data_IF_601554261762
#
_entry.id   IF_601554261762
#
_cell.length_a   1.000
_cell.length_b   1.000
_cell.length_c   1.000
_cell.angle_alpha   90.00
_cell.angle_beta   90.00
_cell.angle_gamma   90.00
#
_symmetry.space_group_name_H-M   'P 1'
#
loop_
_entity.id
_entity.type
_entity.pdbx_description
1 polymer ?
#
# COMPACT_ATOMS: atom_id res chain seq x y z
N UNK A 1 -36.83 17.48 16.71
CA UNK A 1 -36.03 18.01 15.83
C UNK A 1 -34.61 17.46 17.03
N UNK A 2 -34.27 17.56 17.93
CA UNK A 2 -32.77 16.96 18.66
C UNK A 2 -32.67 16.05 18.18
N UNK A 3 -33.72 14.52 18.60
CA UNK A 3 -33.78 13.59 18.19
C UNK A 3 -32.77 13.65 16.82
N UNK A 4 -33.23 13.41 15.70
CA UNK A 4 -32.79 14.04 14.18
C UNK A 4 -31.54 14.40 14.05
N UNK A 5 -31.41 15.43 14.59
CA UNK A 5 -29.66 16.17 14.50
C UNK A 5 -28.69 14.76 15.41
N UNK A 6 -29.25 14.56 16.83
CA UNK A 6 -28.01 13.21 17.06
C UNK A 6 -27.93 12.85 16.22
N UNK A 7 -29.10 11.69 15.63
CA UNK A 7 -28.78 10.53 14.96
C UNK A 7 -27.73 11.21 14.01
N UNK A 8 -28.07 12.33 12.87
CA UNK A 8 -27.54 12.19 11.62
C UNK A 8 -26.12 12.82 12.55
N UNK A 9 -25.46 13.21 13.28
CA UNK A 9 -24.08 13.47 14.16
C UNK A 9 -23.80 12.14 14.19
N UNK A 10 -24.13 11.02 14.90
CA UNK A 10 -23.83 9.59 14.68
C UNK A 10 -23.83 9.15 13.55
N UNK A 11 -24.58 8.93 12.75
CA UNK A 11 -24.40 8.60 11.44
C UNK A 11 -23.04 9.32 10.65
N UNK A 12 -23.16 10.36 10.80
CA UNK A 12 -21.50 11.10 10.47
C UNK A 12 -20.30 10.86 10.65
N UNK A 13 -20.63 10.54 12.35
CA UNK A 13 -19.12 9.40 12.92
C UNK A 13 -19.02 8.54 12.85
N UNK A 14 -20.18 7.59 12.32
CA UNK A 14 -20.00 6.34 11.89
C UNK A 14 -19.11 6.14 10.68
N UNK A 15 -19.75 6.92 9.44
CA UNK A 15 -18.82 7.06 8.29
C UNK A 15 -17.49 8.07 7.89
N UNK A 16 -17.09 8.65 8.42
CA UNK A 16 -16.50 9.17 8.62
C UNK A 16 -15.16 7.98 9.39
N UNK A 17 -15.36 7.29 10.46
CA UNK A 17 -14.89 6.34 11.09
C UNK A 17 -14.82 5.38 10.58
N UNK A 18 -15.35 4.85 9.50
CA UNK A 18 -15.32 3.47 8.13
C UNK A 18 -14.62 4.17 6.89
N UNK A 19 -14.63 5.54 7.21
CA UNK A 19 -14.02 6.27 5.94
C UNK A 19 -12.19 6.06 6.23
N UNK A 20 -11.52 6.48 7.46
CA UNK A 20 -10.44 6.68 7.94
C UNK A 20 -9.96 5.16 8.14
N UNK A 21 -11.11 3.89 8.38
CA UNK A 21 -10.58 2.64 8.14
C UNK A 21 -10.20 2.15 6.75
N UNK A 22 -10.93 2.38 6.35
CA UNK A 22 -10.65 2.37 4.76
C UNK A 22 -9.45 2.99 4.29
N UNK A 23 -8.94 4.22 4.24
CA UNK A 23 -7.86 4.87 3.97
C UNK A 23 -7.02 4.33 4.58
N UNK A 24 -7.10 3.76 6.29
CA UNK A 24 -5.69 2.98 6.70
C UNK A 24 -5.11 1.45 6.18
N UNK A 25 -6.08 0.83 5.98
CA UNK A 25 -5.99 -0.56 4.92
C UNK A 25 -5.21 -0.03 3.37
N UNK A 26 -5.73 0.96 2.71
CA UNK A 26 -5.13 0.85 1.41
C UNK A 26 -3.57 1.57 1.52
N UNK A 27 -3.50 2.44 3.01
CA UNK A 27 -1.96 3.12 2.97
C UNK A 27 -1.33 1.69 3.38
N UNK A 28 -1.18 1.28 4.30
CA UNK A 28 -0.58 0.11 4.79
C UNK A 28 -0.52 -0.90 4.11
N UNK A 29 -1.40 -1.73 3.08
CA UNK A 29 -1.50 -2.50 2.25
C UNK A 29 -0.68 -1.67 1.27
N UNK A 30 -0.05 -1.04 0.30
CA UNK A 30 0.44 -0.20 -0.50
C UNK A 30 2.35 -0.24 0.14
N UNK A 31 2.28 0.58 1.56
CA UNK A 31 3.51 0.89 2.03
C UNK A 31 4.20 -0.42 2.67
N UNK A 32 3.24 -1.64 2.86
CA UNK A 32 3.88 -2.81 3.22
C UNK A 32 4.23 -3.16 2.26
N UNK A 33 4.00 -3.52 0.98
CA UNK A 33 4.08 -3.91 -0.65
C UNK A 33 5.07 -3.47 -1.26
N UNK A 34 5.78 -1.81 -0.57
CA UNK A 34 7.08 -1.16 -1.15
C UNK A 34 8.01 -1.32 -0.62
N UNK A 35 7.19 -1.45 1.02
CA UNK A 35 8.74 -1.71 1.74
C UNK A 35 9.54 -3.16 1.77
N UNK A 36 8.85 -4.31 1.24
CA UNK A 36 8.77 -5.23 1.18
C UNK A 36 9.99 -5.46 0.08
N UNK A 37 9.28 -5.01 -0.86
CA UNK A 37 10.14 -4.98 -2.26
C UNK A 37 11.71 -4.18 -2.31
N UNK A 38 11.66 -2.75 -1.27
CA UNK A 38 13.31 -2.54 -1.17
C UNK A 38 13.99 -3.39 -0.17
N UNK A 39 13.14 -3.99 0.96
CA UNK A 39 14.16 -5.23 1.62
C UNK A 39 14.49 -6.39 0.99
N UNK A 40 13.54 -6.88 0.39
CA UNK A 40 13.97 -7.86 -0.45
C UNK A 40 15.04 -7.83 -1.88
N UNK A 41 14.77 -6.47 -2.16
CA UNK A 41 15.81 -5.97 -3.34
C UNK A 41 17.35 -5.84 -2.65
N UNK A 42 17.41 -5.41 -1.59
CA UNK A 42 18.55 -5.11 -0.35
C UNK A 42 19.47 -6.30 0.10
N UNK A 43 18.49 -7.15 0.66
CA UNK A 43 18.62 -8.59 0.55
C UNK A 43 19.47 -9.60 -0.35
N UNK A 44 18.79 -9.17 -1.50
CA UNK A 44 19.37 -9.69 -2.80
C UNK A 44 20.56 -9.55 -3.00
N UNK A 45 20.57 -8.48 -3.16
CA UNK A 45 21.83 -7.49 -3.25
C UNK A 45 23.13 -7.84 -2.36
N UNK A 46 22.84 -8.13 -1.43
CA UNK A 46 23.89 -8.37 -0.10
C UNK A 46 24.25 -9.55 -0.71
N UNK A 47 22.94 -10.64 -0.67
CA UNK A 47 23.82 -11.71 -0.93
C UNK A 47 24.49 -12.42 -2.39
N UNK A 48 24.31 -11.42 -2.77
CA UNK A 48 24.87 -11.86 -4.36
C UNK A 48 26.22 -11.73 -4.58
N UNK A 49 26.87 -11.04 -3.99
CA UNK A 49 28.65 -11.31 -3.48
C UNK A 49 28.81 -12.72 -3.22
N UNK A 50 27.98 -13.28 -1.88
CA UNK A 50 28.74 -14.51 -1.41
C UNK A 50 27.83 -15.67 -2.86
N UNK A 51 27.06 -15.55 -3.82
CA UNK A 51 26.62 -16.30 -5.04
C UNK A 51 27.59 -16.22 -5.73
N UNK A 52 28.21 -14.73 -6.03
CA UNK A 52 29.33 -15.32 -6.90
C UNK A 52 30.43 -15.80 -6.34
N UNK A 53 31.01 -15.79 -5.52
CA UNK A 53 31.62 -16.46 -4.70
C UNK A 53 31.97 -18.23 -5.01
N UNK A 54 30.37 -18.52 -4.72
CA UNK A 54 30.08 -19.81 -4.95
C UNK A 54 30.13 -20.39 -6.43
N UNK A 55 29.27 -19.29 -7.40
CA UNK A 55 29.65 -19.28 -9.22
C UNK A 55 31.07 -19.00 -9.66
N UNK A 56 31.99 -18.49 -9.14
CA UNK A 56 33.49 -18.33 -9.21
C UNK A 56 33.92 -19.79 -9.02
N UNK A 57 33.89 -20.33 -7.90
CA UNK A 57 34.02 -21.82 -7.57
C UNK A 57 33.75 -22.93 -8.51
N UNK A 58 32.30 -22.98 -8.67
CA UNK A 58 32.06 -23.56 -9.62
C UNK A 58 31.95 -23.55 -11.72
N UNK A 59 32.17 -22.40 -12.17
CA UNK A 59 33.06 -21.91 -13.25
C UNK A 59 34.14 -22.82 -13.52
N UNK A 60 34.87 -22.15 -12.06
CA UNK A 60 36.43 -23.07 -12.35
C UNK A 60 36.30 -24.86 -11.97
N UNK A 61 35.66 -25.33 -11.97
CA UNK A 61 35.12 -26.85 -12.06
C UNK A 61 34.81 -27.51 -10.83
N UNK A 62 34.39 -26.76 -9.72
CA UNK A 62 34.32 -27.47 -8.32
C UNK A 62 32.94 -27.37 -8.29
N UNK A 63 32.16 -28.77 -7.77
CA UNK A 63 31.01 -29.25 -7.78
C UNK A 63 30.11 -28.82 -6.57
N UNK A 64 29.03 -27.71 -6.72
CA UNK A 64 28.02 -27.34 -5.82
C UNK A 64 28.33 -28.36 -4.45
N UNK A 65 27.92 -29.62 -4.95
CA UNK A 65 27.86 -30.32 -3.93
C UNK A 65 28.64 -30.62 -2.70
N UNK A 66 30.63 -30.34 -3.47
CA UNK A 66 31.39 -30.98 -2.97
C UNK A 66 31.79 -29.33 -2.16
N UNK A 67 31.29 -28.45 -2.16
CA UNK A 67 31.86 -27.04 -2.16
C UNK A 67 32.78 -26.61 -0.84
N UNK A 68 34.06 -26.59 -0.80
CA UNK A 68 35.01 -26.25 0.12
C UNK A 68 34.42 -25.15 1.04
N UNK A 69 34.33 -25.26 2.06
CA UNK A 69 34.14 -23.81 2.93
C UNK A 69 32.54 -23.06 3.09
N UNK A 70 32.06 -24.00 2.65
CA UNK A 70 30.36 -23.48 2.18
C UNK A 70 29.81 -22.96 3.01
N UNK A 71 29.92 -23.05 4.73
CA UNK A 71 29.78 -22.73 6.18
C UNK A 71 29.91 -21.43 6.27
N UNK A 72 31.28 -21.14 5.80
CA UNK A 72 31.70 -19.33 5.79
C UNK A 72 31.17 -18.99 5.07
N UNK A 73 30.80 -18.88 4.01
CA UNK A 73 29.88 -18.49 3.31
C UNK A 73 28.42 -18.10 3.55
N UNK A 74 27.84 -19.50 4.05
CA UNK A 74 26.65 -18.93 4.58
C UNK A 74 26.86 -18.04 5.84
N UNK A 75 27.47 -18.12 6.62
CA UNK A 75 27.81 -17.55 7.82
C UNK A 75 27.47 -16.20 7.82
N UNK A 76 28.61 -15.51 6.32
CA UNK A 76 28.87 -14.57 5.61
C UNK A 76 26.84 -13.94 5.00
N UNK A 77 26.56 -14.78 4.43
CA UNK A 77 25.09 -14.61 4.09
C UNK A 77 24.10 -13.59 5.14
N UNK A 78 24.35 -14.69 6.18
CA UNK A 78 23.55 -15.22 8.00
C UNK A 78 23.62 -13.46 8.07
N UNK A 79 25.38 -12.97 8.85
CA UNK A 79 25.49 -11.39 9.21
C UNK A 79 25.74 -10.62 8.28
N UNK A 80 24.92 -10.19 7.17
CA UNK A 80 24.66 -9.20 6.69
C UNK A 80 23.22 -9.08 6.28
N UNK A 81 22.61 -10.34 6.48
CA UNK A 81 21.13 -10.15 6.03
C UNK A 81 20.21 -10.51 7.31
N UNK A 82 19.92 -9.39 8.44
CA UNK A 82 19.48 -9.22 9.25
C UNK A 82 18.17 -9.72 10.06
N UNK A 83 17.68 -10.01 8.61
CA UNK A 83 15.82 -10.64 8.85
C UNK A 83 16.24 -11.97 8.74
N UNK A 84 17.33 -12.71 8.06
CA UNK A 84 16.89 -14.15 7.71
C UNK A 84 17.32 -15.15 9.38
N UNK A 85 16.20 -15.93 9.05
CA UNK A 85 16.05 -16.79 10.03
C UNK A 85 17.00 -17.98 9.12
N UNK A 86 17.90 -17.88 8.15
CA UNK A 86 17.79 -19.55 7.76
C UNK A 86 18.44 -19.30 6.36
N UNK A 87 19.96 -20.13 5.88
CA UNK A 87 20.14 -20.05 4.87
C UNK A 87 20.65 -21.43 4.12
N UNK A 88 20.34 -21.16 2.74
CA UNK A 88 20.03 -22.82 1.98
C UNK A 88 20.62 -22.67 0.94
N UNK A 89 21.38 -23.85 0.24
CA UNK A 89 21.83 -24.09 -0.68
C UNK A 89 20.90 -25.75 -1.62
N UNK A 90 20.73 -25.28 -2.52
CA UNK A 90 20.08 -26.21 -3.04
C UNK A 90 20.63 -26.75 -4.81
N UNK A 91 20.47 -27.20 -5.16
CA UNK A 91 21.08 -28.19 -6.56
C UNK A 91 19.73 -27.81 -7.38
N UNK A 92 20.01 -28.16 -9.01
CA UNK A 92 19.35 -27.67 -10.46
C UNK A 92 18.05 -27.81 -9.56
N UNK A 93 18.33 -29.70 -9.14
CA UNK A 93 16.54 -30.84 -8.97
C UNK A 93 16.14 -30.10 -7.81
N UNK A 94 16.44 -29.15 -7.06
CA UNK A 94 15.92 -28.78 -5.61
C UNK A 94 16.13 -29.46 -4.39
N UNK A 95 17.38 -30.09 -4.46
CA UNK A 95 17.15 -31.25 -3.27
C UNK A 95 18.56 -30.40 -2.41
N UNK A 96 18.38 -30.36 -1.44
CA UNK A 96 18.62 -28.99 -0.04
C UNK A 96 20.65 -30.10 -0.37
N UNK A 97 21.51 -29.27 -0.27
CA UNK A 97 22.79 -29.30 -0.49
C UNK A 97 22.91 -28.82 0.98
N UNK A 98 22.92 -27.95 1.29
CA UNK A 98 23.80 -27.07 2.40
C UNK A 98 22.40 -26.22 3.34
N UNK A 99 22.37 -26.30 4.52
CA UNK A 99 21.67 -25.46 5.14
C UNK A 99 22.65 -24.47 6.64
N UNK A 100 22.45 -23.52 6.69
CA UNK A 100 22.73 -22.89 8.37
C UNK A 100 21.78 -22.16 8.72
N UNK A 101 20.49 -22.76 9.75
CA UNK A 101 19.11 -22.29 10.32
C UNK A 101 19.14 -22.14 11.98
N UNK A 102 19.01 -21.82 12.61
CA UNK A 102 18.46 -21.39 14.15
C UNK A 102 17.20 -22.54 14.55
N UNK A 103 17.27 -23.79 13.85
CA UNK A 103 16.19 -24.67 13.94
C UNK A 103 14.87 -24.23 13.56
N UNK A 104 14.71 -23.62 13.04
CA UNK A 104 13.34 -23.36 12.12
C UNK A 104 12.71 -24.66 11.68
N UNK A 105 11.95 -24.71 11.14
CA UNK A 105 11.49 -25.55 9.94
C UNK A 105 12.09 -25.37 8.80
N UNK A 106 12.58 -26.43 7.80
CA UNK A 106 13.55 -26.19 6.79
C UNK A 106 12.50 -25.90 5.74
N UNK A 107 13.10 -25.08 4.87
CA UNK A 107 12.17 -24.68 3.88
C UNK A 107 12.28 -25.69 2.66
N UNK A 108 11.62 -26.06 2.07
CA UNK A 108 10.68 -27.04 1.66
C UNK A 108 9.91 -26.62 0.30
N UNK A 109 9.61 -25.40 0.54
CA UNK A 109 8.95 -24.92 -1.06
C UNK A 109 9.30 -23.62 -0.68
N UNK A 110 9.79 -23.36 -2.44
CA UNK A 110 10.16 -21.45 -3.00
C UNK A 110 10.08 -21.93 -4.30
N UNK A 111 10.00 -20.63 -4.96
CA UNK A 111 9.48 -20.14 -6.02
C UNK A 111 11.14 -20.11 -7.04
N UNK A 112 10.90 -20.40 -8.07
CA UNK A 112 12.32 -20.33 -8.91
C UNK A 112 11.37 -19.47 -10.12
N UNK A 113 11.52 -18.61 -10.10
CA UNK A 113 11.26 -17.23 -11.27
C UNK A 113 12.12 -17.80 -12.69
N UNK A 114 11.75 -17.64 -13.23
CA UNK A 114 12.75 -17.09 -14.82
C UNK A 114 13.58 -16.02 -15.03
N UNK A 115 14.24 -16.46 -14.55
CA UNK A 115 16.01 -16.18 -14.90
C UNK A 115 16.21 -15.76 -15.92
N UNK A 116 15.84 -16.45 -16.89
CA UNK A 116 16.54 -15.81 -18.56
C UNK A 116 15.96 -14.80 -18.83
N UNK A 117 15.12 -13.95 -18.19
CA UNK A 117 14.72 -12.68 -18.01
C UNK A 117 15.62 -11.13 -17.49
N UNK A 118 16.36 -11.45 -17.06
CA UNK A 118 17.57 -10.92 -15.88
C UNK A 118 16.65 -10.38 -14.61
N UNK A 119 15.83 -11.70 -14.10
CA UNK A 119 15.44 -10.87 -13.05
C UNK A 119 16.68 -11.68 -11.38
N UNK A 120 17.44 -10.99 -10.85
CA UNK A 120 18.10 -11.04 -9.96
C UNK A 120 18.12 -12.07 -9.17
N UNK A 121 16.58 -12.15 -8.77
CA UNK A 121 15.90 -12.84 -7.86
C UNK A 121 14.96 -13.40 -7.98
N UNK A 122 13.64 -14.31 -7.04
CA UNK A 122 12.58 -14.50 -6.55
C UNK A 122 11.94 -14.62 -5.13
N UNK A 123 10.98 -13.94 -5.05
CA UNK A 123 10.10 -13.98 -3.64
C UNK A 123 9.17 -15.31 -3.54
N UNK A 124 8.70 -16.00 -2.39
CA UNK A 124 8.11 -16.68 -2.35
C UNK A 124 7.37 -16.19 -0.88
N UNK A 125 5.75 -16.22 -0.70
CA UNK A 125 5.05 -15.70 0.52
C UNK A 125 4.82 -16.71 1.19
N UNK A 126 4.95 -17.58 1.77
CA UNK A 126 4.87 -18.38 2.17
C UNK A 126 4.22 -18.28 3.87
N UNK A 127 2.93 -17.79 3.46
CA UNK A 127 2.43 -17.07 4.80
C UNK A 127 1.92 -18.17 5.91
N UNK A 128 1.68 -19.71 5.50
CA UNK A 128 1.55 -20.61 5.93
C UNK A 128 2.92 -20.84 7.24
N UNK A 129 4.01 -20.49 6.65
CA UNK A 129 5.15 -20.58 7.40
C UNK A 129 5.52 -19.60 7.97
N UNK A 130 4.60 -18.22 8.32
CA UNK A 130 5.33 -17.01 8.71
C UNK A 130 6.71 -16.52 8.07
N UNK A 131 6.51 -16.89 6.40
CA UNK A 131 8.18 -16.10 6.63
C UNK A 131 8.39 -15.95 4.94
N UNK A 132 9.17 -15.26 4.65
CA UNK A 132 9.09 -14.76 3.16
C UNK A 132 10.68 -15.72 2.48
N UNK A 133 10.34 -16.44 1.41
CA UNK A 133 11.59 -17.04 0.94
C UNK A 133 12.35 -16.31 -0.17
N UNK A 134 12.83 -16.09 -0.38
CA UNK A 134 13.77 -15.10 -1.05
C UNK A 134 15.01 -16.38 -1.75
N UNK A 135 14.97 -16.40 -3.91
CA UNK A 135 15.61 -17.18 -3.92
C UNK A 135 16.37 -16.45 -5.34
N UNK A 136 18.08 -16.74 -5.06
CA UNK A 136 18.64 -16.20 -5.73
C UNK A 136 19.09 -17.55 -6.86
N UNK A 137 19.25 -17.24 -7.89
CA UNK A 137 19.84 -18.24 -8.72
C UNK A 137 21.61 -18.64 -8.93
N UNK A 138 22.44 -19.33 -8.80
CA UNK A 138 23.89 -19.70 -8.83
C UNK A 138 24.17 -20.49 -10.67
N UNK A 139 24.92 -19.77 -11.09
CA UNK A 139 25.23 -19.93 -12.42
C UNK A 139 26.67 -20.59 -12.78
N UNK A 140 26.48 -21.86 -13.49
CA UNK A 140 27.30 -22.51 -13.67
C UNK A 140 28.12 -21.63 -14.71
N UNK A 141 28.88 -22.78 -15.46
CA UNK A 141 29.45 -22.55 -16.64
C UNK A 141 28.62 -22.34 -18.14
N UNK A 142 28.60 -21.02 -19.03
CA UNK A 142 27.59 -21.28 -20.00
C UNK A 142 26.52 -20.48 -19.80
N UNK A 143 26.34 -19.53 -18.28
CA UNK A 143 25.02 -19.05 -17.60
C UNK A 143 24.02 -19.86 -17.15
N UNK A 144 24.31 -21.49 -17.27
CA UNK A 144 22.90 -22.66 -16.87
C UNK A 144 23.02 -22.06 -15.59
N UNK A 145 21.59 -21.98 -14.86
CA UNK A 145 21.44 -22.54 -13.41
C UNK A 145 21.75 -23.96 -12.98
N UNK A 146 22.86 -23.93 -12.10
CA UNK A 146 23.33 -24.91 -11.26
C UNK A 146 22.58 -25.74 -9.87
N UNK A 147 22.13 -24.54 -9.35
CA UNK A 147 21.65 -24.36 -8.20
C UNK A 147 21.30 -23.07 -7.72
N UNK A 148 20.82 -23.34 -6.26
CA UNK A 148 19.95 -22.23 -5.58
C UNK A 148 20.48 -22.04 -4.45
N UNK A 149 20.65 -20.17 -3.91
CA UNK A 149 20.66 -19.93 -2.69
C UNK A 149 18.90 -19.30 -2.04
N UNK A 150 19.12 -19.68 -1.39
CA UNK A 150 17.66 -19.39 -0.41
C UNK A 150 17.82 -18.76 0.62
N UNK A 151 16.90 -18.04 0.94
CA UNK A 151 16.97 -17.08 1.88
C UNK A 151 15.78 -17.57 2.71
N UNK A 152 15.53 -17.61 4.09
CA UNK A 152 14.28 -17.89 4.88
C UNK A 152 14.14 -16.56 6.04
N UNK A 153 13.45 -15.52 5.37
CA UNK A 153 13.14 -14.40 5.95
C UNK A 153 12.05 -14.25 6.83
N UNK A 154 12.03 -13.68 8.46
CA UNK A 154 10.76 -13.85 8.81
C UNK A 154 10.05 -12.71 8.74
N UNK A 155 8.73 -12.86 8.39
CA UNK A 155 7.79 -12.39 8.42
C UNK A 155 7.88 -11.52 9.46
N UNK A 156 7.34 -11.75 10.44
CA UNK A 156 7.54 -10.86 11.67
C UNK A 156 8.37 -9.74 11.84
N UNK A 157 9.89 -9.84 11.64
CA UNK A 157 10.83 -9.22 11.40
C UNK A 157 10.89 -8.14 10.66
N UNK A 158 10.30 -8.61 9.51
CA UNK A 158 9.66 -7.46 8.54
C UNK A 158 8.30 -6.56 8.46
N UNK A 159 7.62 -7.17 8.99
CA UNK A 159 6.30 -6.61 9.32
C UNK A 159 5.81 -5.81 10.74
N UNK A 160 7.05 -6.10 11.55
CA UNK A 160 7.33 -5.47 13.34
C UNK A 160 7.85 -4.17 12.92
N UNK A 161 9.12 -3.74 11.90
CA UNK A 161 9.22 -2.88 11.53
C UNK A 161 8.21 -1.80 10.60
N UNK A 162 7.25 -2.02 10.09
CA UNK A 162 6.12 -1.58 9.40
C UNK A 162 5.15 -1.29 10.78
N UNK A 163 4.90 -2.16 11.62
CA UNK A 163 4.04 -1.93 12.97
C UNK A 163 3.92 -0.39 13.45
N UNK A 164 5.23 0.13 13.46
CA UNK A 164 5.65 1.29 14.22
C UNK A 164 4.70 2.59 12.83
N UNK A 165 5.19 2.41 11.93
CA UNK A 165 5.10 3.60 11.19
C UNK A 165 3.46 3.51 10.77
N UNK A 166 2.82 2.07 10.89
CA UNK A 166 1.78 2.02 10.41
C UNK A 166 0.53 2.54 12.04
N UNK A 167 0.75 2.27 12.64
CA UNK A 167 0.79 2.91 13.98
C UNK A 167 0.35 4.52 14.05
N UNK A 168 1.67 5.17 13.51
CA UNK A 168 1.26 6.48 13.09
C UNK A 168 0.63 7.16 12.22
N UNK A 169 0.25 6.57 11.46
CA UNK A 169 -0.56 6.30 10.13
C UNK A 169 -2.21 6.03 10.60
N UNK A 170 -2.27 5.50 11.62
CA UNK A 170 -3.76 5.21 12.12
C UNK A 170 -3.66 6.27 13.25
N UNK A 171 -3.03 7.18 14.33
CA UNK A 171 -3.33 8.08 14.84
C UNK A 171 -3.37 9.52 14.06
N UNK A 172 -3.14 9.68 12.95
CA UNK A 172 -3.32 10.36 12.06
C UNK A 172 -4.58 10.26 11.74
N UNK A 173 -5.36 9.71 10.45
CA UNK A 173 -6.19 9.55 10.06
C UNK A 173 -7.67 9.46 11.29
N UNK A 174 -7.42 9.02 12.09
CA UNK A 174 -8.07 9.01 13.83
C UNK A 174 -8.45 10.72 13.99
N UNK A 175 -7.19 11.29 14.41
CA UNK A 175 -7.34 12.98 14.42
C UNK A 175 -8.16 13.45 13.86
N UNK A 176 -7.71 13.42 12.49
CA UNK A 176 -8.26 14.08 11.72
C UNK A 176 -9.71 13.47 10.93
N UNK A 177 -10.06 12.46 11.47
CA UNK A 177 -11.78 11.98 11.53
C UNK A 177 -12.60 12.48 12.52
N UNK A 178 -11.53 12.99 14.36
CA UNK A 178 -12.76 13.63 15.15
C UNK A 178 -12.50 15.33 15.02
N UNK A 179 -11.51 16.04 14.04
CA UNK A 179 -11.48 16.98 13.92
C UNK A 179 -12.90 17.34 12.80
N UNK A 180 -12.82 16.60 12.05
CA UNK A 180 -14.03 16.83 10.55
C UNK A 180 -15.44 16.43 11.36
N UNK A 181 -15.40 15.32 12.01
CA UNK A 181 -16.39 14.57 12.64
C UNK A 181 -16.87 15.97 13.83
N UNK A 182 -16.23 16.64 14.45
CA UNK A 182 -16.63 17.96 15.33
C UNK A 182 -16.97 19.04 14.78
N UNK A 183 -16.48 19.50 13.70
CA UNK A 183 -16.45 20.37 12.44
C UNK A 183 -17.61 20.87 12.27
N UNK A 184 -18.23 19.16 11.60
CA UNK A 184 -19.38 18.25 10.79
C UNK A 184 -20.51 18.91 11.80
N UNK A 185 -20.07 18.36 13.42
CA UNK A 185 -21.20 18.51 14.25
C UNK A 185 -22.18 19.72 14.71
N UNK A 186 -20.41 21.32 14.55
CA UNK A 186 -20.92 21.98 14.53
C UNK A 186 -21.76 22.97 13.63
N UNK A 187 -21.51 22.64 12.41
CA UNK A 187 -22.40 23.23 11.20
C UNK A 187 -23.59 22.42 11.01
N UNK A 188 -23.81 21.13 11.80
CA UNK A 188 -24.97 20.59 11.61
C UNK A 188 -26.18 21.50 12.84
N UNK A 189 -25.17 21.91 13.96
CA UNK A 189 -26.03 22.67 15.04
C UNK A 189 -26.27 24.23 14.22
N UNK A 190 -25.63 24.50 13.27
CA UNK A 190 -25.76 26.27 13.19
C UNK A 190 -26.92 26.22 11.76
N UNK A 191 -26.51 25.59 10.97
CA UNK A 191 -27.04 25.73 9.37
C UNK A 191 -28.47 24.52 9.86
N UNK A 192 -28.32 23.34 10.11
CA UNK A 192 -29.92 23.16 9.87
C UNK A 192 -30.81 23.70 11.16
N UNK A 193 -31.26 24.37 11.06
CA UNK A 193 -32.34 25.27 11.64
C UNK A 193 -33.88 25.01 10.99
N UNK A 194 -33.85 24.56 10.11
CA UNK A 194 -35.42 24.57 9.85
C UNK A 194 -35.78 22.83 10.02
N UNK A 195 -36.86 23.22 10.41
CA UNK A 195 -37.79 21.08 10.25
C UNK A 195 -37.85 20.67 9.17
N UNK A 196 -38.13 21.46 8.01
CA UNK A 196 -38.13 20.46 6.89
C UNK A 196 -36.99 20.58 5.92
N UNK A 197 -36.11 21.14 6.01
CA UNK A 197 -34.73 21.02 4.93
C UNK A 197 -33.69 20.47 6.00
N UNK A 198 -34.12 19.98 7.37
CA UNK A 198 -33.14 19.62 8.09
C UNK A 198 -32.32 18.39 7.71
N UNK A 199 -33.11 17.20 7.10
CA UNK A 199 -32.88 15.78 5.96
C UNK A 199 -32.06 16.37 5.07
N UNK A 200 -32.18 17.18 4.23
CA UNK A 200 -31.18 18.01 2.87
C UNK A 200 -29.78 18.23 3.37
N UNK A 201 -30.42 19.30 4.25
CA UNK A 201 -28.79 19.94 4.81
C UNK A 201 -27.90 19.29 5.58
N UNK A 202 -28.39 17.78 6.38
CA UNK A 202 -27.67 16.97 7.49
C UNK A 202 -27.07 16.54 6.35
N UNK A 203 -27.54 15.75 5.09
CA UNK A 203 -26.29 14.78 4.04
C UNK A 203 -25.44 15.03 2.94
N UNK A 204 -25.76 16.83 3.13
CA UNK A 204 -24.75 17.62 2.51
C UNK A 204 -23.84 18.01 3.18
N UNK A 205 -24.00 18.20 4.78
CA UNK A 205 -22.84 18.09 5.57
C UNK A 205 -22.26 17.26 5.77
N UNK A 206 -22.57 15.82 5.82
CA UNK A 206 -21.96 14.30 6.16
C UNK A 206 -20.99 14.26 5.03
N UNK A 207 -21.70 13.99 4.05
CA UNK A 207 -21.04 14.05 3.30
C UNK A 207 -19.76 15.29 2.57
N UNK A 208 -20.05 16.48 2.33
CA UNK A 208 -19.04 17.68 2.98
C UNK A 208 -17.92 17.03 3.59
N UNK A 209 -18.33 16.70 4.86
CA UNK A 209 -17.17 16.56 6.17
C UNK A 209 -16.59 14.96 5.68
N UNK A 210 -17.02 14.30 5.29
CA UNK A 210 -16.62 12.69 4.67
C UNK A 210 -15.56 12.80 3.78
N UNK A 211 -16.12 13.85 2.64
CA UNK A 211 -15.24 14.14 1.41
C UNK A 211 -14.03 14.64 2.10
N UNK A 212 -14.30 15.85 2.91
CA UNK A 212 -12.90 17.11 3.34
C UNK A 212 -11.96 16.31 4.26
N UNK A 213 -12.43 15.28 5.18
CA UNK A 213 -11.85 14.53 6.11
C UNK A 213 -10.94 13.57 4.48
N UNK A 214 -11.74 12.70 3.90
CA UNK A 214 -10.62 11.83 2.98
C UNK A 214 -10.09 12.45 2.11
N UNK A 215 -10.03 13.92 1.38
CA UNK A 215 -9.10 14.44 1.03
C UNK A 215 -7.78 15.22 1.26
N UNK A 216 -8.11 15.72 2.86
CA UNK A 216 -6.57 15.62 3.97
C UNK A 216 -6.07 15.00 4.25
N UNK A 217 -6.61 13.68 5.17
CA UNK A 217 -5.84 12.59 4.75
C UNK A 217 -5.42 12.00 3.84
N UNK A 218 -5.68 12.29 2.59
CA UNK A 218 -4.94 11.63 1.29
C UNK A 218 -3.63 12.28 1.28
N UNK A 219 -3.85 14.27 0.86
CA UNK A 219 -2.72 14.99 0.81
C UNK A 219 -1.80 14.70 1.74
N UNK A 220 -2.11 14.90 3.27
CA UNK A 220 -1.18 14.71 4.34
C UNK A 220 -0.74 13.32 4.25
N UNK A 221 -1.22 12.19 3.86
CA UNK A 221 -0.30 10.57 3.75
C UNK A 221 0.45 10.96 2.70
N UNK A 222 0.11 11.72 1.26
CA UNK A 222 1.32 11.55 0.12
C UNK A 222 2.27 11.89 0.33
N UNK A 223 2.09 13.21 1.21
CA UNK A 223 3.30 14.08 1.82
C UNK A 223 4.67 13.18 2.16
N UNK A 224 3.55 12.57 3.71
CA UNK A 224 4.32 11.63 4.55
C UNK A 224 5.02 10.56 4.09
N UNK A 225 4.23 9.90 3.05
CA UNK A 225 4.72 8.96 2.36
C UNK A 225 5.68 8.95 1.40
N UNK A 226 5.79 10.11 0.89
CA UNK A 226 7.10 10.68 0.07
C UNK A 226 8.24 10.30 0.76
N UNK A 227 8.43 11.36 1.98
CA UNK A 227 9.31 11.39 3.11
C UNK A 227 9.94 9.98 3.65
N UNK A 228 8.61 9.26 3.88
CA UNK A 228 9.00 7.53 4.29
C UNK A 228 9.90 6.94 3.56
N UNK A 229 9.22 6.74 2.18
CA UNK A 229 9.96 6.13 1.44
C UNK A 229 11.37 6.33 0.97
N UNK A 230 11.73 8.30 0.85
CA UNK A 230 13.10 8.56 0.99
C UNK A 230 14.18 7.94 1.99
N UNK A 231 13.57 8.32 3.47
CA UNK A 231 14.15 7.50 4.50
C UNK A 231 14.44 6.14 4.42
N UNK A 232 13.38 5.21 3.64
CA UNK A 232 13.75 3.84 3.43
C UNK A 232 14.80 3.48 2.72
N UNK A 233 14.54 4.06 1.51
CA UNK A 233 15.86 4.04 0.63
C UNK A 233 16.59 4.55 0.79
N UNK A 234 17.32 5.62 1.34
CA UNK A 234 18.38 6.27 2.09
C UNK A 234 19.25 4.98 2.94
N UNK A 235 18.39 4.66 3.90
CA UNK A 235 18.67 3.06 5.10
C UNK A 235 19.36 2.48 4.26
N UNK A 236 18.58 1.70 3.10
CA UNK A 236 18.92 0.69 2.38
C UNK A 236 20.25 0.95 1.54
N UNK A 237 20.74 2.41 1.09
CA UNK A 237 21.47 2.51 -0.13
C UNK A 237 22.93 2.51 0.88
N UNK A 238 22.49 3.06 2.27
CA UNK A 238 23.70 3.55 3.18
C UNK A 238 23.96 1.76 3.37
N UNK A 239 23.60 0.78 3.47
CA UNK A 239 23.68 -0.24 4.22
C UNK A 239 24.26 -1.34 2.75
N UNK A 240 23.75 -1.25 1.05
CA UNK A 240 24.94 -1.42 0.69
C UNK A 240 25.78 -0.78 0.10
N UNK A 241 25.80 0.35 0.60
CA UNK A 241 27.34 1.19 0.14
C UNK A 241 28.02 0.90 1.15
N UNK A 242 27.79 0.71 2.44
CA UNK A 242 29.09 0.40 3.14
C UNK A 242 29.11 -1.46 3.22
N UNK A 243 28.15 -2.41 2.89
CA UNK A 243 28.64 -3.33 2.34
C UNK A 243 29.86 -3.36 1.28
N UNK A 244 29.45 -2.63 0.60
CA UNK A 244 30.27 -2.63 -1.06
C UNK A 244 31.63 -1.72 -0.26
N UNK A 245 31.90 -0.86 0.40
CA UNK A 245 33.07 0.12 0.65
C UNK A 245 33.91 -1.46 1.66
N UNK A 246 33.22 -2.32 2.60
CA UNK A 246 33.64 -3.54 3.61
C UNK A 246 34.30 -4.17 2.41
N UNK A 247 33.92 -4.71 1.28
CA UNK A 247 34.76 -5.65 0.15
C UNK A 247 35.79 -4.90 -0.09
N UNK A 248 35.83 -4.00 -0.71
CA UNK A 248 37.20 -2.98 -1.16
C UNK A 248 37.65 -2.36 -0.28
N UNK A 249 38.11 -2.62 0.94
CA UNK A 249 38.35 -2.41 1.82
C UNK A 249 39.65 -3.72 2.58
N UNK A 250 38.71 -4.58 2.41
CA UNK A 250 39.69 -6.10 2.13
C UNK A 250 40.01 -6.23 1.14
N UNK A 251 39.55 -6.25 -0.17
CA UNK A 251 40.11 -6.11 -1.08
C UNK A 251 41.98 -5.29 -1.30
N UNK A 252 41.68 -4.46 -0.85
CA UNK A 252 42.77 -3.41 -0.52
C UNK A 252 43.64 -3.91 0.70
N UNK A 253 43.48 -4.36 1.57
CA UNK A 253 43.82 -4.94 2.51
C UNK A 253 44.94 -5.81 2.03
N UNK A 254 44.49 -6.82 1.70
CA UNK A 254 44.95 -8.19 0.92
C UNK A 254 45.80 -7.62 -0.21
N UNK A 255 46.80 -6.40 -0.45
CA UNK A 255 47.50 -5.96 -0.97
C UNK A 255 47.20 -5.27 -2.76
N UNK A 256 45.68 -5.51 -2.94
CA UNK A 256 45.44 -5.00 -4.20
C UNK A 256 45.28 -3.88 -4.09
N UNK A 257 46.10 -2.76 -4.64
CA UNK A 257 45.71 -1.52 -4.54
C UNK A 257 44.66 -0.72 -5.88
N UNK A 258 43.19 -0.72 -4.81
CA UNK A 258 42.73 0.20 -5.64
C UNK A 258 42.68 0.84 -6.63
N UNK A 259 43.71 1.32 -6.55
CA UNK A 259 44.02 2.58 -8.34
C UNK A 259 44.40 1.69 -8.88
N UNK A 260 44.59 0.20 -9.15
CA UNK A 260 45.21 -0.43 -10.06
C UNK A 260 44.04 -1.33 -10.72
N UNK A 261 42.75 -1.04 -9.70
CA UNK A 261 41.72 -1.70 -10.25
C UNK A 261 41.33 -1.06 -11.52
N UNK A 262 41.06 -2.11 -12.82
CA UNK A 262 40.81 -1.13 -14.15
C UNK A 262 39.65 -0.88 -14.28
N UNK A 263 39.12 0.65 -14.25
CA UNK A 263 37.43 0.39 -14.75
C UNK A 263 36.51 0.02 -13.66
N UNK A 264 36.95 0.60 -12.29
CA UNK A 264 36.27 -0.11 -10.92
C UNK A 264 34.82 0.63 -11.35
N UNK A 265 34.94 1.75 -11.35
CA UNK A 265 32.92 2.53 -12.02
C UNK A 265 31.70 1.62 -12.63
N UNK A 266 32.83 1.41 -14.30
CA UNK A 266 31.77 0.20 -14.81
C UNK A 266 32.12 -0.53 -14.19
N UNK A 267 32.59 -1.38 -13.60
CA UNK A 267 32.25 -2.38 -13.03
C UNK A 267 31.10 -2.61 -11.83
N UNK A 268 31.23 -1.44 -11.28
CA UNK A 268 30.22 -1.13 -9.78
C UNK A 268 29.13 -0.80 -10.99
N UNK A 269 28.61 0.04 -12.05
CA UNK A 269 27.38 0.17 -12.67
C UNK A 269 26.91 -0.94 -13.50
N UNK A 270 27.67 -1.85 -13.91
CA UNK A 270 27.20 -3.43 -14.48
C UNK A 270 26.90 -4.10 -13.49
N UNK A 271 27.43 -4.36 -12.37
CA UNK A 271 27.07 -5.31 -11.15
C UNK A 271 25.60 -4.35 -10.48
N UNK A 272 25.31 -3.13 -10.69
CA UNK A 272 24.41 -3.38 -9.50
C UNK A 272 23.23 -2.48 -10.79
N UNK A 273 23.50 -2.10 -11.68
CA UNK A 273 22.55 -1.64 -12.71
C UNK A 273 20.61 -1.89 -12.83
N UNK A 274 20.76 -3.03 -11.83
CA UNK A 274 19.45 -3.63 -11.54
C UNK A 274 18.99 -3.30 -10.54
N UNK A 275 19.48 -2.40 -9.34
CA UNK A 275 18.83 -1.71 -8.07
C UNK A 275 17.73 -0.50 -8.90
N UNK A 276 16.63 -1.10 -8.95
CA UNK A 276 15.35 0.03 -8.82
C UNK A 276 15.79 1.78 -8.56
N UNK A 277 16.03 1.54 -7.27
CA UNK A 277 15.84 2.84 -6.72
C UNK A 277 17.42 3.54 -6.45
N UNK A 278 18.66 3.30 -7.19
CA UNK A 278 19.57 3.56 -7.10
C UNK A 278 20.06 3.84 -8.84
N UNK A 279 20.28 5.24 -8.93
CA UNK A 279 20.50 6.12 -10.47
C UNK A 279 22.07 5.30 -10.67
N UNK A 280 22.82 5.23 -9.83
CA UNK A 280 24.14 5.24 -9.91
C UNK A 280 25.30 5.32 -9.20
N UNK A 281 25.99 4.32 -9.29
CA UNK A 281 27.35 3.95 -7.86
C UNK A 281 28.38 4.76 -8.49
N UNK A 282 29.16 5.79 -7.67
CA UNK A 282 30.36 6.33 -7.70
C UNK A 282 31.37 5.86 -7.24
N UNK A 283 32.44 5.19 -6.95
CA UNK A 283 33.81 5.23 -6.59
C UNK A 283 34.25 6.59 -6.42
N UNK A 284 34.93 7.60 -5.73
CA UNK A 284 35.87 8.98 -5.65
C UNK A 284 36.68 8.69 -5.34
N UNK A 285 37.91 9.31 -5.74
CA UNK A 285 38.97 9.91 -5.52
C UNK A 285 39.87 9.77 -3.84
N UNK A 286 38.73 9.78 -3.17
CA UNK A 286 38.96 9.35 -1.28
C UNK A 286 38.53 8.15 -1.43
N UNK A 287 38.35 7.19 -1.93
CA UNK A 287 38.52 5.72 -1.96
C UNK A 287 37.29 5.78 -1.24
N UNK A 288 36.15 6.15 -1.70
CA UNK A 288 34.11 6.02 -0.79
C UNK A 288 33.40 5.49 -2.20
N UNK A 289 32.52 4.57 -1.76
CA UNK A 289 31.58 4.27 -2.76
C UNK A 289 30.36 5.33 -2.02
N UNK A 290 29.69 6.57 -3.13
CA UNK A 290 28.77 7.36 -3.04
C UNK A 290 27.53 6.82 -3.86
N UNK A 291 26.47 6.68 -3.35
CA UNK A 291 25.51 5.99 -4.29
C UNK A 291 24.48 7.53 -4.88
N UNK A 292 23.80 7.62 -5.60
CA UNK A 292 22.71 8.50 -6.34
C UNK A 292 20.88 7.92 -6.41
N UNK A 293 20.37 8.17 -5.32
CA UNK A 293 18.98 7.96 -5.33
C UNK A 293 18.74 7.85 -6.55
N UNK A 294 17.21 7.09 -7.26
CA UNK A 294 16.17 7.33 -7.89
C UNK A 294 15.23 8.17 -7.69
N UNK A 295 15.55 9.39 -8.19
CA UNK A 295 14.12 10.70 -7.78
C UNK A 295 13.23 9.86 -8.71
N UNK A 296 13.13 9.63 -9.36
CA UNK A 296 12.38 8.89 -10.66
C UNK A 296 11.65 7.66 -9.88
N UNK A 297 12.28 6.42 -9.04
CA UNK A 297 11.47 6.06 -8.41
C UNK A 297 10.95 5.95 -7.38
N UNK A 298 11.15 7.07 -6.53
CA UNK A 298 10.72 7.70 -5.20
C UNK A 298 9.27 8.20 -6.04
N UNK A 299 9.49 8.94 -7.13
CA UNK A 299 8.10 9.46 -7.55
C UNK A 299 7.16 8.64 -8.51
N UNK A 300 7.94 7.85 -8.63
CA UNK A 300 6.52 6.92 -9.56
C UNK A 300 6.12 6.11 -8.43
N UNK A 301 6.45 5.67 -7.57
CA UNK A 301 5.76 5.08 -5.92
C UNK A 301 5.09 5.88 -5.33
N UNK A 302 5.86 7.27 -5.29
CA UNK A 302 4.53 7.94 -4.80
C UNK A 302 3.15 8.45 -5.54
N UNK A 303 3.68 8.42 -6.71
CA UNK A 303 2.12 8.85 -7.58
C UNK A 303 1.28 7.56 -7.77
N UNK A 304 1.90 6.40 -7.55
CA UNK A 304 1.32 4.85 -7.94
C UNK A 304 0.26 5.59 -6.23
N UNK A 305 1.07 5.38 -4.86
CA UNK A 305 -0.06 5.79 -3.93
C UNK A 305 -0.63 6.51 -3.82
N UNK A 306 -0.64 7.87 -4.60
CA UNK A 306 -1.70 9.21 -4.46
C UNK A 306 -2.46 8.71 -5.03
N UNK A 307 -2.54 8.14 -6.18
CA UNK A 307 -3.70 7.29 -7.43
C UNK A 307 -4.48 6.37 -6.64
N UNK A 308 -3.92 5.55 -5.96
CA UNK A 308 -4.71 4.88 -4.59
C UNK A 308 -5.83 5.54 -3.96
N UNK A 309 -5.09 6.17 -3.54
CA UNK A 309 -5.73 7.30 -2.11
C UNK A 309 -6.89 8.30 -3.57
N UNK A 310 -6.58 8.72 -4.23
CA UNK A 310 -7.38 9.65 -5.00
C UNK A 310 -8.48 8.75 -5.49
N UNK A 311 -8.44 7.60 -5.92
CA UNK A 311 -9.56 6.86 -6.61
C UNK A 311 -10.61 6.59 -4.61
N UNK A 312 -10.15 6.40 -3.86
CA UNK A 312 -10.66 6.37 -2.66
C UNK A 312 -11.51 7.58 -2.11
N UNK A 313 -10.59 9.12 -2.59
CA UNK A 313 -11.47 10.08 -2.07
C UNK A 313 -12.69 10.19 -3.53
N UNK A 314 -12.44 9.79 -4.45
CA UNK A 314 -13.67 9.57 -6.05
C UNK A 314 -14.68 9.14 -5.25
N UNK A 315 -14.29 7.55 -4.83
CA UNK A 315 -15.63 7.08 -4.07
C UNK A 315 -16.38 7.16 -3.19
N UNK A 316 -15.51 8.03 -1.74
CA UNK A 316 -16.70 8.96 -1.37
C UNK A 316 -17.21 10.13 -1.76
N UNK A 317 -16.31 10.77 -2.33
CA UNK A 317 -17.46 11.72 -3.11
C UNK A 317 -18.34 11.58 -3.90
N UNK A 318 -18.69 10.30 -4.64
CA UNK A 318 -19.44 9.94 -5.63
C UNK A 318 -20.64 9.23 -4.77
N UNK A 319 -20.37 8.40 -3.66
CA UNK A 319 -21.32 8.10 -2.71
C UNK A 319 -21.75 9.02 -2.08
N UNK A 320 -21.21 10.28 -1.46
CA UNK A 320 -21.76 11.06 -0.73
C UNK A 320 -22.75 11.93 -1.32
N UNK A 321 -22.70 12.43 -2.87
CA UNK A 321 -23.55 12.94 -4.10
C UNK A 321 -24.58 11.77 -4.32
N UNK A 322 -24.68 10.57 -5.18
CA UNK A 322 -26.08 9.56 -4.69
C UNK A 322 -26.22 9.26 -3.33
N UNK A 323 -25.84 9.79 -2.15
CA UNK A 323 -26.94 9.97 -0.94
C UNK A 323 -27.70 11.09 -1.11
N UNK A 324 -26.92 12.09 -1.23
CA UNK A 324 -27.90 13.37 -1.78
C UNK A 324 -28.92 13.78 -2.67
N UNK A 325 -28.47 12.38 -3.67
CA UNK A 325 -29.51 12.60 -4.74
C UNK A 325 -30.47 11.70 -4.30
N UNK A 326 -30.39 10.51 -3.94
CA UNK A 326 -31.43 9.67 -2.87
C UNK A 326 -32.45 10.58 -2.21
N UNK A 327 -32.07 11.00 -1.21
CA UNK A 327 -32.76 12.24 -0.35
C UNK A 327 -32.89 12.79 -0.99
N UNK A 328 -33.05 13.48 -1.90
CA UNK A 328 -33.79 14.56 -2.89
C UNK A 328 -34.83 14.07 -3.29
N UNK A 329 -34.27 13.04 -3.83
CA UNK A 329 -35.39 12.03 -4.48
C UNK A 329 -36.58 12.09 -3.82
N UNK A 330 -36.16 10.91 -2.43
CA UNK A 330 -37.29 10.65 -1.37
C UNK A 330 -38.23 11.70 -0.85
N UNK A 331 -37.41 13.23 -0.59
CA UNK A 331 -38.43 14.31 -0.31
C UNK A 331 -39.16 14.62 -1.25
N UNK A 332 -38.81 14.81 -2.56
CA UNK A 332 -40.00 15.11 -3.72
C UNK A 332 -40.85 13.78 -3.48
N UNK A 333 -40.70 12.72 -3.67
CA UNK A 333 -41.53 11.73 -4.03
C UNK A 333 -42.37 11.81 -2.82
N UNK A 334 -42.19 12.25 -1.70
CA UNK A 334 -43.09 12.33 -0.23
C UNK A 334 -43.80 13.67 -0.44
N UNK A 335 -43.23 14.65 -0.71
CA UNK A 335 -44.16 15.80 -1.44
C UNK A 335 -45.25 16.27 -2.42
N UNK A 336 -45.18 14.99 -3.81
CA UNK A 336 -45.64 14.57 -4.37
C UNK A 336 -46.93 13.69 -4.03
N UNK A 337 -46.66 12.67 -3.12
CA UNK A 337 -47.58 12.10 -2.45
C UNK A 337 -48.31 12.67 -1.46
N UNK A 338 -47.89 13.72 -0.60
CA UNK A 338 -48.75 14.49 0.43
C UNK A 338 -49.67 15.63 -0.46
N UNK A 339 -49.19 16.03 -1.23
CA UNK A 339 -49.93 16.86 -2.78
C UNK A 339 -51.43 16.43 -3.03
N UNK A 340 -51.33 14.59 -3.42
CA UNK A 340 -52.11 14.39 -4.31
C UNK A 340 -53.06 13.65 -3.69
N UNK A 341 -52.64 13.14 -2.03
CA UNK A 341 -53.51 12.92 -1.09
C UNK A 341 -54.41 14.45 -0.62
N UNK A 342 -53.96 15.49 -0.47
CA UNK A 342 -54.59 16.68 0.12
C UNK A 342 -55.71 16.84 -1.41
N UNK A 343 -55.22 16.93 -2.80
CA UNK A 343 -56.12 16.98 -3.43
C UNK A 343 -57.32 15.75 -3.89
N UNK A 344 -56.78 14.98 -3.31
CA UNK A 344 -57.65 13.92 -3.68
C UNK A 344 -59.16 13.71 -2.13
N UNK A 345 -58.49 14.74 -0.73
CA UNK A 345 -59.30 14.73 -0.21
C UNK A 345 -60.47 15.50 -0.22
N UNK A 346 -59.99 17.10 -1.13
CA UNK A 346 -60.54 18.20 -1.51
C UNK A 346 -61.75 17.52 -2.55
N UNK A 347 -61.61 16.78 -3.56
CA UNK A 347 -62.39 16.27 -4.76
C UNK A 347 -63.54 15.35 -4.38
N UNK A 348 -62.90 14.44 -3.08
CA UNK A 348 -64.71 14.12 -2.42
C UNK A 348 -65.36 14.86 -1.56
N UNK A 349 -65.01 15.82 -0.78
CA UNK A 349 -65.86 16.87 0.01
C UNK A 349 -66.78 17.95 -1.33
N UNK A 350 -66.40 17.92 -2.03
CA UNK A 350 -67.43 18.68 -3.56
C UNK A 350 -68.35 18.12 -4.46
N UNK A 351 -68.28 16.52 -3.89
CA UNK A 351 -69.33 15.72 -4.07
C UNK A 351 -70.88 15.91 -3.48
N UNK A 352 -70.32 15.88 -2.05
CA UNK A 352 -71.64 15.43 -1.16
C UNK A 352 -72.35 17.03 -1.23
N UNK A 353 -72.23 18.14 -1.61
CA UNK A 353 -72.83 19.22 -1.35
C UNK A 353 -74.25 19.35 -2.44
N UNK A 354 -74.29 18.82 -3.96
CA UNK A 354 -74.87 18.93 -4.74
C UNK A 354 -76.17 17.88 -4.90
N UNK A 355 -76.91 17.11 -3.65
CA UNK A 355 -77.55 16.34 -3.88
C UNK A 355 -78.75 16.39 -3.07
N UNK A 356 -78.98 17.69 -2.53
CA UNK A 356 -80.27 17.82 -1.75
C UNK A 356 -80.93 19.45 -2.52
N UNK A 357 -81.25 19.15 -3.82
CA UNK A 357 -82.38 20.42 -3.79
C UNK A 357 -83.09 20.47 -5.41
N UNK A 358 -83.60 19.48 -5.27
CA UNK A 358 -84.42 19.58 -6.54
C UNK A 358 -85.89 18.60 -6.04
N UNK A 359 -86.51 18.73 -5.09
CA UNK A 359 -88.43 18.78 -5.61
C UNK A 359 -88.68 19.90 -5.91
N UNK A 360 -89.69 19.60 -7.12
CA UNK A 360 -90.82 20.30 -7.41
C UNK A 360 -91.44 21.58 -7.22
N UNK A 361 -91.53 22.10 -8.37
CA UNK A 361 -93.14 22.39 -8.80
C UNK A 361 -93.25 22.90 -10.58
N UNK A 362 -94.54 23.00 -10.60
CA UNK A 362 -95.34 21.86 -11.60
C UNK A 362 -95.55 23.11 -12.69
N UNK A 363 -95.94 21.95 -13.80
CA UNK A 363 -96.43 23.09 -15.27
C UNK A 363 -97.66 23.71 -15.09
N UNK A 364 -97.95 25.12 -15.67
CA UNK A 364 -98.62 25.67 -16.52
C UNK A 364 -98.81 25.99 -17.55
N UNK A 365 -99.34 25.92 -18.43
CA UNK A 365 -100.08 26.24 -19.52
C UNK A 365 -100.48 27.46 -19.64
N UNK A 366 -99.87 28.26 -20.65
CA UNK A 366 -100.80 28.89 -21.51
C UNK A 366 -99.86 30.14 -22.29
N UNK A 367 -99.82 29.92 -23.56
CA UNK A 367 -100.76 30.02 -24.66
C UNK A 367 -100.46 31.90 -24.66
N UNK A 368 -99.70 32.20 -26.18
CA UNK A 368 -100.25 32.65 -27.40
C UNK A 368 -98.35 32.97 -27.83
#
# INVERSE_FOLDING_TARGET
MNKLKVLLTILMGTLIAFSAQRAYYVKTGELSSIYSDIIFTRLAVESQEYTRQIEYGVKNGKSLENFYNISSVLSGVRRCCSYTNGVYIFSSDRRQLYSLNDGGSPVTRFSVGDFSGGSVYSVYDDSAGGRYVLTLPIFGRGNEVCGYMVLDISRDAVENTLSDISEEYWKQSAALGILCWLTGALMMIHLCKSKEKLFRQGTLVISAAVCMQSALDAAISVFKFSVTIGSIIQQSVSKITMSLQNDLDTVNEKGVALSKIYDLNSWLMENYKDIPFIDNLIYDRNYRITAVISDSYINERTWSYAAALLMMVLLCAGAGLLLTAAVTWIERSVYLFRRNKKNGNNSGAGKTEYAEEGELAPYTNAGK
#
